data_IF_058476764453
#
_entry.id   IF_058476764453
#
_cell.length_a   1.000
_cell.length_b   1.000
_cell.length_c   1.000
_cell.angle_alpha   90.00
_cell.angle_beta   90.00
_cell.angle_gamma   90.00
#
_symmetry.space_group_name_H-M   'P 1'
#
loop_
_entity.id
_entity.type
_entity.pdbx_description
1 polymer ?
#
# COMPACT_ATOMS: atom_id res chain seq x y z
N UNK A 1 2.30 -27.72 76.85
CA UNK A 1 1.83 -28.70 75.85
C UNK A 1 0.75 -28.64 75.38
N UNK A 2 -0.46 -27.86 75.84
CA UNK A 2 -1.77 -27.61 74.75
C UNK A 2 -1.23 -25.85 74.10
N UNK A 3 -0.92 -24.97 75.39
CA UNK A 3 -0.30 -24.08 74.96
C UNK A 3 0.89 -23.53 73.67
N UNK A 4 2.07 -24.06 74.05
CA UNK A 4 2.96 -24.44 72.81
C UNK A 4 2.25 -25.10 71.39
N UNK A 5 1.31 -26.15 70.99
CA UNK A 5 1.08 -26.00 70.49
C UNK A 5 -0.10 -25.18 69.46
N UNK A 6 -0.50 -24.44 70.60
CA UNK A 6 -1.34 -23.34 69.83
C UNK A 6 -0.71 -22.20 69.49
N UNK A 7 0.36 -21.92 70.11
CA UNK A 7 1.32 -21.02 69.64
C UNK A 7 1.86 -21.05 68.62
N UNK A 8 2.03 -22.59 68.25
CA UNK A 8 2.90 -22.70 66.54
C UNK A 8 2.21 -22.65 65.84
N UNK A 9 0.80 -22.83 65.99
CA UNK A 9 -0.49 -22.75 64.64
C UNK A 9 -0.62 -21.33 65.25
N UNK A 10 -0.57 -20.44 65.69
CA UNK A 10 -0.80 -19.16 65.36
C UNK A 10 0.43 -18.35 64.74
N UNK A 11 1.36 -19.12 64.95
CA UNK A 11 2.78 -18.27 64.35
C UNK A 11 2.76 -19.03 62.71
N UNK A 12 2.20 -19.86 62.53
CA UNK A 12 2.04 -20.32 60.79
C UNK A 12 1.02 -19.68 60.54
N UNK A 13 -0.32 -19.56 61.15
CA UNK A 13 -1.24 -18.32 60.65
C UNK A 13 -0.69 -17.15 59.88
N UNK A 14 -0.28 -16.75 61.35
CA UNK A 14 0.51 -15.20 60.97
C UNK A 14 1.50 -14.90 59.70
N UNK A 15 2.14 -16.15 59.22
CA UNK A 15 3.34 -16.46 58.07
C UNK A 15 2.34 -16.25 57.11
N UNK A 16 1.35 -17.48 57.39
CA UNK A 16 0.60 -17.46 56.26
C UNK A 16 -0.38 -15.94 55.80
N UNK A 17 -0.85 -15.31 56.93
CA UNK A 17 -1.58 -13.85 56.45
C UNK A 17 -0.21 -13.06 56.01
N UNK A 18 0.81 -12.85 56.08
CA UNK A 18 1.78 -12.25 55.78
C UNK A 18 2.21 -12.38 54.56
N UNK A 19 2.16 -13.58 54.27
CA UNK A 19 2.44 -14.02 53.03
C UNK A 19 1.35 -13.37 52.01
N UNK A 20 0.00 -13.99 52.05
CA UNK A 20 -1.37 -13.37 51.76
C UNK A 20 -0.83 -12.20 51.49
N UNK A 21 -1.09 -11.03 52.57
CA UNK A 21 -0.52 -9.26 52.37
C UNK A 21 0.49 -9.00 51.42
N UNK A 22 1.47 -9.95 51.23
CA UNK A 22 2.57 -9.62 50.13
C UNK A 22 2.28 -9.83 48.99
N UNK A 23 1.11 -10.96 48.42
CA UNK A 23 0.54 -11.26 47.12
C UNK A 23 -0.26 -10.66 46.62
N UNK A 24 -1.31 -9.96 47.78
CA UNK A 24 -2.14 -8.95 47.15
C UNK A 24 -1.59 -7.87 47.02
N UNK A 25 -0.55 -6.95 47.77
CA UNK A 25 -0.01 -6.14 47.52
C UNK A 25 0.88 -6.34 46.03
N UNK A 26 1.24 -7.06 45.56
CA UNK A 26 1.79 -7.46 44.35
C UNK A 26 0.81 -7.62 43.20
N UNK A 27 -0.26 -8.12 43.33
CA UNK A 27 -1.54 -7.82 42.33
C UNK A 27 -2.04 -7.12 42.18
N UNK A 28 -2.07 -5.72 43.35
CA UNK A 28 -2.48 -4.12 43.25
C UNK A 28 -1.27 -3.58 42.47
N UNK A 29 -0.11 -3.79 42.31
CA UNK A 29 0.62 -3.10 41.81
C UNK A 29 0.39 -3.35 40.00
N UNK A 30 0.67 -4.59 39.96
CA UNK A 30 0.15 -5.73 38.31
C UNK A 30 -1.61 -4.95 38.15
N UNK A 31 -2.22 -4.82 38.76
CA UNK A 31 -3.50 -4.31 38.05
C UNK A 31 -3.35 -2.57 37.92
N UNK A 32 -2.27 -1.95 38.84
CA UNK A 32 -2.04 -0.29 38.00
C UNK A 32 -1.76 -0.61 37.32
N UNK A 33 -0.19 -1.52 36.85
CA UNK A 33 0.03 -1.15 35.66
C UNK A 33 -1.01 -1.72 34.44
N UNK A 34 -1.98 -2.89 34.23
CA UNK A 34 -3.29 -2.75 33.69
C UNK A 34 -4.25 -1.58 33.85
N UNK A 35 -3.89 -0.98 34.36
CA UNK A 35 -4.87 0.47 34.64
C UNK A 35 -3.91 1.63 33.53
N UNK A 36 -2.80 1.34 33.07
CA UNK A 36 -2.48 2.26 31.81
C UNK A 36 -3.29 1.73 30.65
N UNK A 37 -3.66 0.58 30.64
CA UNK A 37 -5.01 0.72 29.47
C UNK A 37 -5.85 1.97 28.78
N UNK A 38 -5.40 3.03 29.06
CA UNK A 38 -5.98 4.35 28.31
C UNK A 38 -5.26 4.86 27.18
N UNK A 39 -3.64 4.15 26.59
CA UNK A 39 -3.15 4.15 25.44
C UNK A 39 -4.19 2.90 24.25
N UNK A 40 -4.54 2.30 24.30
CA UNK A 40 -5.51 0.97 23.74
C UNK A 40 -6.45 2.23 23.44
N UNK A 41 -7.47 2.58 24.35
CA UNK A 41 -8.62 3.55 24.23
C UNK A 41 -8.58 4.50 23.23
N UNK A 42 -7.14 5.23 23.62
CA UNK A 42 -6.42 6.28 22.23
C UNK A 42 -6.22 5.60 20.97
N UNK A 43 -5.79 4.30 20.45
CA UNK A 43 -5.85 4.04 19.56
C UNK A 43 -6.94 3.67 19.25
N UNK A 44 -7.82 3.33 19.46
CA UNK A 44 -9.03 2.67 19.44
C UNK A 44 -9.88 4.09 18.67
N UNK A 45 -9.59 5.24 19.56
CA UNK A 45 -10.08 7.07 19.05
C UNK A 45 -9.69 6.83 17.64
N UNK A 46 -8.15 7.06 17.64
CA UNK A 46 -7.67 7.27 16.54
C UNK A 46 -8.00 6.54 15.35
N UNK A 47 -8.90 5.27 15.23
CA UNK A 47 -9.21 3.79 14.67
C UNK A 47 -10.61 4.65 13.99
N UNK A 48 -11.02 5.01 15.00
CA UNK A 48 -12.42 5.55 15.06
C UNK A 48 -12.15 6.89 14.35
N UNK A 49 -11.08 8.08 14.49
CA UNK A 49 -10.90 9.10 13.86
C UNK A 49 -10.69 8.83 12.18
N UNK A 50 -9.84 7.76 12.27
CA UNK A 50 -9.13 7.84 10.90
C UNK A 50 -10.57 6.95 10.06
N UNK A 51 -11.39 6.25 10.54
CA UNK A 51 -12.61 5.88 9.64
C UNK A 51 -13.44 6.82 9.38
N UNK A 52 -13.65 7.42 10.70
CA UNK A 52 -14.44 9.49 10.07
C UNK A 52 -14.18 10.08 9.15
N UNK A 53 -12.35 9.62 9.33
CA UNK A 53 -11.91 10.54 7.91
C UNK A 53 -11.96 10.08 6.33
N UNK A 54 -12.82 8.96 6.40
CA UNK A 54 -13.50 8.49 5.07
C UNK A 54 -15.00 9.13 5.47
N UNK A 55 -15.04 10.37 4.79
CA UNK A 55 -15.69 11.91 4.78
C UNK A 55 -16.97 10.28 4.02
N UNK A 56 -18.35 10.28 4.89
CA UNK A 56 -19.64 10.19 3.98
C UNK A 56 -20.05 10.70 2.71
N UNK A 57 -19.42 11.39 2.77
CA UNK A 57 -19.25 12.87 1.42
C UNK A 57 -18.41 12.67 0.11
N UNK A 58 -17.60 11.68 0.46
CA UNK A 58 -16.69 10.96 -0.37
C UNK A 58 -17.70 9.95 -0.78
N UNK A 59 -17.90 8.85 -0.54
CA UNK A 59 -18.48 8.00 -0.39
C UNK A 59 -20.25 8.02 -1.26
N UNK A 60 -20.98 9.02 -0.83
CA UNK A 60 -21.92 10.07 -1.53
C UNK A 60 -21.88 10.21 -2.71
N UNK A 61 -20.52 11.31 -3.27
CA UNK A 61 -19.80 11.54 -4.50
C UNK A 61 -19.10 10.55 -5.18
N UNK A 62 -19.33 9.20 -5.11
CA UNK A 62 -18.75 8.29 -5.89
C UNK A 62 -19.96 7.38 -5.79
N UNK A 63 -20.64 7.30 -5.13
CA UNK A 63 -22.08 6.90 -5.41
C UNK A 63 -23.43 7.91 -6.65
N UNK A 64 -22.93 8.95 -6.06
CA UNK A 64 -23.55 9.90 -7.25
C UNK A 64 -23.08 9.94 -9.05
N UNK A 65 -21.35 9.86 -8.65
CA UNK A 65 -20.71 9.81 -10.21
C UNK A 65 -20.66 8.39 -11.09
N UNK A 66 -21.16 7.07 -9.94
CA UNK A 66 -21.60 5.63 -10.50
C UNK A 66 -23.53 5.65 -11.08
N UNK A 67 -23.89 6.60 -10.40
CA UNK A 67 -25.27 6.70 -10.57
C UNK A 67 -25.53 7.64 -11.92
N UNK A 68 -24.68 8.79 -12.39
CA UNK A 68 -24.47 10.00 -13.48
C UNK A 68 -23.83 8.85 -14.60
N UNK A 69 -22.92 8.23 -14.70
CA UNK A 69 -21.88 7.04 -15.43
C UNK A 69 -23.13 6.26 -16.07
N UNK A 70 -24.04 5.58 -15.19
CA UNK A 70 -24.97 4.40 -15.46
C UNK A 70 -26.02 5.34 -16.16
N UNK A 71 -26.34 6.41 -15.89
CA UNK A 71 -27.27 6.64 -17.18
C UNK A 71 -26.60 7.61 -18.25
N UNK A 72 -25.64 8.42 -18.19
CA UNK A 72 -24.78 8.73 -19.25
C UNK A 72 -24.40 7.54 -20.38
N UNK A 73 -24.32 6.04 -19.88
CA UNK A 73 -24.05 4.79 -20.20
C UNK A 73 -25.98 4.70 -21.35
N UNK A 74 -26.77 4.44 -20.41
CA UNK A 74 -28.01 4.21 -21.14
C UNK A 74 -28.32 5.61 -22.19
N UNK A 75 -27.63 6.86 -22.02
CA UNK A 75 -28.25 7.81 -22.95
C UNK A 75 -27.56 6.94 -24.54
N UNK A 76 -26.22 6.80 -24.23
CA UNK A 76 -25.74 6.17 -25.36
C UNK A 76 -25.80 4.99 -26.06
N UNK A 77 -26.17 4.10 -25.32
CA UNK A 77 -26.68 2.88 -25.77
C UNK A 77 -28.47 2.84 -26.05
N UNK A 78 -29.00 3.57 -25.62
CA UNK A 78 -31.01 3.98 -25.95
C UNK A 78 -30.53 5.03 -27.13
N UNK A 79 -29.59 5.71 -27.66
CA UNK A 79 -28.99 6.35 -28.99
C UNK A 79 -29.02 5.46 -29.86
N UNK A 80 -29.80 5.06 -30.42
CA UNK A 80 -30.13 4.23 -32.03
C UNK A 80 -29.55 5.31 -32.74
N UNK A 81 -28.73 6.05 -33.19
CA UNK A 81 -27.77 6.66 -33.43
C UNK A 81 -27.48 6.01 -35.19
N UNK A 82 -26.08 4.87 -34.32
CA UNK A 82 -25.43 4.37 -35.34
C UNK A 82 -26.50 3.31 -36.06
N UNK A 83 -28.01 2.99 -35.82
CA UNK A 83 -28.38 2.56 -37.15
C UNK A 83 -29.06 3.49 -38.21
N UNK A 84 -29.33 4.62 -37.48
CA UNK A 84 -29.71 5.50 -38.31
C UNK A 84 -28.78 6.31 -39.07
N UNK A 85 -27.66 6.60 -38.63
CA UNK A 85 -26.39 7.02 -39.32
C UNK A 85 -26.01 6.04 -40.29
N UNK A 86 -26.40 4.58 -40.93
CA UNK A 86 -26.05 4.19 -41.79
C UNK A 86 -27.15 3.73 -42.42
N UNK A 87 -28.40 4.42 -42.38
CA UNK A 87 -29.51 4.85 -43.19
C UNK A 87 -29.80 5.67 -43.69
N UNK A 88 -29.30 6.66 -43.02
CA UNK A 88 -28.95 8.11 -44.01
C UNK A 88 -27.73 7.98 -44.78
N UNK A 89 -26.69 7.58 -44.40
CA UNK A 89 -25.83 7.33 -45.35
C UNK A 89 -26.36 6.67 -46.66
N UNK A 90 -26.85 5.40 -46.43
CA UNK A 90 -27.78 5.09 -47.68
C UNK A 90 -28.46 5.57 -48.46
N UNK A 91 -29.38 6.14 -47.47
CA UNK A 91 -30.30 7.78 -48.36
C UNK A 91 -29.42 8.96 -48.82
N UNK A 92 -28.14 9.06 -48.59
CA UNK A 92 -27.70 9.96 -49.06
C UNK A 92 -27.10 9.70 -50.06
N UNK A 93 -26.48 8.22 -50.28
CA UNK A 93 -25.82 7.72 -51.60
C UNK A 93 -26.70 7.39 -52.89
N UNK A 94 -28.39 6.98 -52.50
CA UNK A 94 -29.53 7.20 -53.15
C UNK A 94 -30.27 8.59 -53.59
N UNK A 95 -29.98 9.42 -52.74
CA UNK A 95 -30.26 10.97 -53.08
C UNK A 95 -28.87 11.73 -54.35
N UNK A 96 -27.88 10.86 -54.30
CA UNK A 96 -26.88 11.94 -55.20
C UNK A 96 -27.21 11.84 -56.57
N UNK A 97 -28.98 11.01 -57.27
CA UNK A 97 -29.11 11.03 -58.61
C UNK A 97 -30.13 12.83 -59.10
N UNK A 98 -30.29 13.02 -57.34
CA UNK A 98 -30.91 14.56 -57.07
C UNK A 98 -30.48 15.53 -56.42
N UNK A 99 -29.75 16.99 -57.75
CA UNK A 99 -29.10 17.59 -57.37
C UNK A 99 -29.85 19.48 -56.42
N UNK A 100 -30.89 19.17 -56.49
CA UNK A 100 -31.97 20.31 -55.23
C UNK A 100 -31.74 19.62 -53.66
N UNK A 101 -31.25 17.85 -53.52
CA UNK A 101 -31.79 17.37 -52.31
C UNK A 101 -30.83 17.68 -51.47
N UNK A 102 -29.23 17.81 -52.19
CA UNK A 102 -27.72 17.88 -51.45
C UNK A 102 -27.71 19.00 -50.48
N UNK A 103 -28.26 20.29 -50.58
CA UNK A 103 -27.85 20.98 -49.62
C UNK A 103 -28.55 21.17 -48.26
N UNK A 104 -29.77 20.45 -48.11
CA UNK A 104 -30.36 20.04 -47.20
C UNK A 104 -29.67 19.46 -46.38
N UNK A 105 -29.24 18.52 -46.93
CA UNK A 105 -28.85 17.25 -46.49
C UNK A 105 -27.50 17.56 -46.01
N UNK A 106 -26.60 18.48 -46.71
CA UNK A 106 -25.62 19.27 -45.96
C UNK A 106 -25.63 19.74 -44.96
N UNK A 107 -26.60 20.40 -44.76
CA UNK A 107 -26.97 21.50 -43.70
C UNK A 107 -27.43 20.01 -42.40
N UNK A 108 -28.27 18.75 -42.64
CA UNK A 108 -28.45 17.93 -41.90
C UNK A 108 -27.09 17.20 -41.48
N UNK A 109 -26.10 17.06 -42.14
CA UNK A 109 -24.97 16.37 -41.86
C UNK A 109 -23.81 17.34 -40.71
N UNK A 110 -23.88 18.92 -40.94
CA UNK A 110 -23.42 19.71 -40.21
C UNK A 110 -24.00 20.05 -38.71
N UNK A 111 -24.97 19.87 -39.15
CA UNK A 111 -25.95 19.32 -37.57
C UNK A 111 -25.41 18.53 -36.72
N UNK A 112 -25.60 17.14 -37.85
CA UNK A 112 -25.17 15.76 -37.14
C UNK A 112 -23.55 15.76 -37.04
N UNK A 113 -22.82 16.11 -37.26
CA UNK A 113 -21.22 16.66 -37.14
C UNK A 113 -21.03 17.89 -35.88
N UNK A 114 -21.81 18.37 -35.48
CA UNK A 114 -21.93 19.50 -34.46
C UNK A 114 -22.50 18.49 -32.99
N UNK A 115 -23.14 17.70 -33.01
CA UNK A 115 -23.86 16.55 -32.53
C UNK A 115 -22.88 15.64 -31.66
N UNK A 116 -21.77 15.20 -32.98
CA UNK A 116 -20.84 14.33 -32.81
C UNK A 116 -19.78 14.77 -31.88
N UNK A 117 -19.18 16.11 -32.34
CA UNK A 117 -18.66 17.12 -31.53
C UNK A 117 -19.11 17.26 -29.95
N UNK A 118 -20.09 17.70 -29.39
CA UNK A 118 -20.85 17.69 -28.31
C UNK A 118 -20.65 16.30 -27.82
N UNK A 119 -20.84 15.03 -28.22
CA UNK A 119 -20.57 13.42 -27.72
C UNK A 119 -18.73 13.09 -27.73
N UNK A 120 -18.03 14.02 -28.42
CA UNK A 120 -16.64 13.75 -28.09
C UNK A 120 -16.36 14.40 -27.25
N UNK A 121 -16.75 15.61 -26.38
CA UNK A 121 -16.56 16.48 -25.14
C UNK A 121 -17.17 15.67 -24.43
N UNK A 122 -18.04 15.42 -24.62
CA UNK A 122 -18.79 14.00 -23.48
C UNK A 122 -17.81 12.51 -22.71
N UNK A 123 -17.35 11.72 -24.39
CA UNK A 123 -16.16 10.59 -23.83
C UNK A 123 -15.09 11.58 -23.53
N UNK A 124 -14.34 12.47 -23.94
CA UNK A 124 -13.36 12.86 -22.98
C UNK A 124 -13.53 13.05 -21.74
N UNK A 125 -14.73 14.18 -21.21
CA UNK A 125 -14.99 14.40 -19.70
C UNK A 125 -15.48 12.66 -18.95
N UNK A 126 -15.81 11.69 -19.52
CA UNK A 126 -16.01 10.42 -19.67
C UNK A 126 -14.54 9.40 -19.08
N UNK A 127 -13.85 9.87 -20.27
CA UNK A 127 -12.27 9.51 -19.87
C UNK A 127 -11.44 10.03 -18.72
N UNK A 128 -11.55 10.99 -18.20
CA UNK A 128 -11.01 11.78 -17.14
C UNK A 128 -11.78 11.56 -16.15
N UNK A 129 -13.01 11.48 -15.79
CA UNK A 129 -13.95 10.87 -14.99
C UNK A 129 -13.43 9.37 -14.51
N UNK A 130 -12.51 8.58 -15.55
CA UNK A 130 -12.39 6.85 -15.18
C UNK A 130 -11.21 6.48 -14.47
N UNK A 131 -10.10 8.06 -14.95
CA UNK A 131 -8.93 8.06 -14.26
C UNK A 131 -8.88 8.60 -13.06
N UNK A 132 -9.69 9.35 -12.59
CA UNK A 132 -9.88 9.50 -11.36
C UNK A 132 -10.02 8.95 -10.36
N UNK A 133 -11.47 7.61 -11.63
CA UNK A 133 -11.55 6.75 -10.27
C UNK A 133 -11.16 5.45 -10.54
N UNK A 134 -9.84 5.43 -11.50
CA UNK A 134 -8.61 4.57 -11.41
C UNK A 134 -8.21 4.63 -10.43
N UNK A 135 -7.45 5.94 -10.08
CA UNK A 135 -6.89 6.86 -9.00
C UNK A 135 -7.35 6.20 -7.57
N UNK A 136 -8.90 6.46 -7.38
CA UNK A 136 -9.48 6.50 -6.25
C UNK A 136 -9.51 4.36 -5.58
N UNK A 137 -9.56 3.99 -7.23
CA UNK A 137 -9.77 2.46 -6.46
C UNK A 137 -8.57 2.04 -6.19
N UNK A 138 -6.73 2.75 -6.73
CA UNK A 138 -6.09 2.19 -6.39
C UNK A 138 -5.55 2.58 -4.73
N UNK A 139 -5.87 4.02 -4.24
CA UNK A 139 -5.70 4.14 -3.01
C UNK A 139 -6.52 2.96 -2.04
N UNK A 140 -7.73 2.75 -2.64
CA UNK A 140 -8.83 2.07 -1.33
C UNK A 140 -7.86 0.63 -1.75
N UNK A 141 -7.46 0.16 -2.78
CA UNK A 141 -6.75 -1.07 -2.58
C UNK A 141 -5.64 -1.24 -1.77
N UNK A 142 -4.79 -0.01 -1.64
CA UNK A 142 -3.45 0.18 -1.10
C UNK A 142 -3.62 0.18 0.81
N UNK A 143 -4.89 1.28 1.04
CA UNK A 143 -5.41 0.90 1.96
C UNK A 143 -6.21 -0.87 2.82
N UNK A 144 -6.35 -1.33 1.58
CA UNK A 144 -7.04 -2.73 2.53
C UNK A 144 -5.77 -3.35 2.33
N UNK A 145 -5.00 -3.41 1.96
CA UNK A 145 -3.38 -4.28 1.76
C UNK A 145 -3.08 -3.30 3.28
N UNK A 146 -2.98 -2.06 3.49
CA UNK A 146 -2.30 -1.46 5.41
C UNK A 146 -3.61 -2.40 6.14
N UNK A 147 -4.60 -2.52 5.83
CA UNK A 147 -5.73 -3.10 7.10
C UNK A 147 -5.40 -4.21 6.95
N UNK A 148 -5.35 -5.22 5.93
CA UNK A 148 -4.63 -6.63 5.77
C UNK A 148 -3.05 -6.67 7.07
N UNK A 149 -2.25 -6.21 6.27
CA UNK A 149 -0.91 -6.12 7.47
C UNK A 149 -1.04 -5.51 8.52
N UNK A 150 -1.64 -4.58 8.88
CA UNK A 150 -2.60 -4.29 10.42
C UNK A 150 -2.98 -5.20 11.06
N UNK A 151 -3.86 -6.17 10.31
CA UNK A 151 -4.80 -7.02 11.18
C UNK A 151 -3.86 -8.32 11.48
N UNK A 152 -3.28 -8.76 10.15
CA UNK A 152 -1.94 -9.88 10.50
C UNK A 152 -1.10 -9.63 11.66
N UNK A 153 -0.41 -8.17 11.89
CA UNK A 153 0.33 -7.78 12.98
C UNK A 153 -0.34 -7.96 14.54
N UNK A 154 -1.65 -7.59 14.06
CA UNK A 154 -2.78 -8.17 15.28
C UNK A 154 -2.81 -9.61 16.03
N UNK A 155 -2.74 -10.50 15.06
CA UNK A 155 -3.35 -11.63 15.41
C UNK A 155 -1.96 -11.98 15.49
N UNK A 156 -0.54 -11.71 15.21
CA UNK A 156 0.83 -12.29 15.73
C UNK A 156 0.69 -11.71 17.06
N UNK A 157 0.65 -10.85 17.65
CA UNK A 157 0.60 -10.12 18.73
C UNK A 157 -0.41 -10.55 19.78
N UNK A 158 -1.53 -11.24 19.48
CA UNK A 158 -2.80 -11.94 19.76
C UNK A 158 -1.96 -13.35 20.31
N UNK A 159 -1.42 -14.21 19.54
CA UNK A 159 -0.54 -15.31 19.13
C UNK A 159 0.50 -15.30 20.50
N UNK A 160 1.44 -14.39 20.22
CA UNK A 160 2.39 -14.27 20.96
C UNK A 160 1.81 -14.39 22.82
N UNK A 161 0.37 -13.51 22.76
CA UNK A 161 0.43 -13.37 24.19
C UNK A 161 -0.29 -14.81 24.78
N UNK A 162 -1.18 -14.85 23.97
CA UNK A 162 -1.70 -16.86 24.44
C UNK A 162 -0.72 -17.69 24.61
N UNK A 163 0.57 -17.34 23.89
CA UNK A 163 2.21 -18.44 24.08
C UNK A 163 2.32 -17.74 25.62
N UNK A 164 2.82 -17.13 25.71
CA UNK A 164 2.93 -16.35 26.69
C UNK A 164 2.15 -16.89 28.05
N UNK A 165 1.22 -16.78 28.33
CA UNK A 165 -0.24 -17.06 28.76
C UNK A 165 -0.01 -18.62 29.34
N UNK A 166 0.44 -19.61 28.23
CA UNK A 166 0.36 -21.16 27.99
C UNK A 166 1.74 -21.45 28.56
N UNK A 167 2.99 -20.61 28.45
CA UNK A 167 4.14 -21.12 28.89
C UNK A 167 4.15 -21.02 30.41
N UNK A 168 3.64 -19.36 31.25
CA UNK A 168 3.00 -19.47 32.27
C UNK A 168 2.49 -20.07 32.98
N UNK A 169 1.07 -20.41 32.48
CA UNK A 169 0.41 -21.87 32.94
C UNK A 169 1.52 -22.99 33.18
N UNK A 170 2.05 -23.51 32.34
CA UNK A 170 2.78 -24.59 32.30
C UNK A 170 3.66 -24.47 33.23
N UNK A 171 4.81 -23.51 33.02
CA UNK A 171 5.55 -22.82 34.28
C UNK A 171 5.15 -22.87 35.49
N UNK A 172 3.55 -22.44 36.05
CA UNK A 172 3.25 -22.54 37.33
C UNK A 172 2.74 -24.38 37.60
N UNK A 173 2.99 -25.52 36.53
CA UNK A 173 2.44 -26.15 37.14
C UNK A 173 4.22 -27.29 36.98
N UNK A 174 4.62 -26.78 36.18
CA UNK A 174 5.94 -27.34 36.40
C UNK A 174 7.01 -26.91 37.64
N UNK A 175 6.88 -26.02 38.42
CA UNK A 175 7.38 -25.40 39.70
C UNK A 175 6.64 -26.24 40.69
N UNK A 176 6.49 -27.55 41.04
CA UNK A 176 5.98 -28.48 42.48
C UNK A 176 7.52 -29.02 42.38
N UNK A 177 8.14 -29.57 42.19
CA UNK A 177 9.59 -30.49 42.39
C UNK A 177 10.38 -29.52 42.09
N UNK A 178 11.45 -29.09 42.98
CA UNK A 178 12.59 -29.14 43.60
C UNK A 178 13.29 -28.17 44.06
N UNK A 179 14.09 -27.65 45.43
CA UNK A 179 14.27 -26.59 46.30
C UNK A 179 16.12 -26.43 45.93
N UNK A 180 16.07 -25.40 45.77
CA UNK A 180 16.92 -24.39 45.46
C UNK A 180 18.98 -24.34 45.69
N UNK A 181 18.93 -23.63 45.39
CA UNK A 181 20.32 -22.77 45.86
C UNK A 181 20.73 -20.87 45.42
N UNK A 182 20.76 -20.17 46.21
CA UNK A 182 21.28 -18.90 45.86
C UNK A 182 23.06 -18.28 45.71
N UNK A 183 23.06 -17.52 44.29
CA UNK A 183 24.30 -16.70 45.00
C UNK A 183 24.75 -15.70 44.04
N UNK A 184 25.13 -14.70 44.28
CA UNK A 184 25.70 -13.25 44.05
C UNK A 184 25.27 -12.81 42.67
N UNK A 185 25.42 -11.54 42.09
CA UNK A 185 25.68 -10.23 41.21
C UNK A 185 27.01 -10.32 41.46
N UNK A 186 28.07 -9.30 40.71
CA UNK A 186 28.12 -8.50 39.82
C UNK A 186 28.97 -8.61 38.76
N UNK A 187 28.96 -8.01 37.42
CA UNK A 187 29.64 -7.38 36.54
C UNK A 187 29.64 -8.31 35.58
N UNK A 188 30.26 -7.89 33.72
CA UNK A 188 30.20 -6.70 33.13
C UNK A 188 30.55 -7.38 32.25
N UNK A 189 30.86 -6.35 30.91
CA UNK A 189 30.48 -6.74 29.43
C UNK A 189 29.58 -6.74 28.79
N UNK A 190 28.89 -5.81 27.74
CA UNK A 190 29.20 -5.40 26.42
C UNK A 190 29.51 -6.72 25.41
N UNK A 191 28.05 -7.05 25.11
CA UNK A 191 28.33 -7.90 23.37
C UNK A 191 26.81 -7.32 22.92
N UNK A 192 26.63 -5.91 22.16
CA UNK A 192 26.14 -5.90 21.28
C UNK A 192 26.46 -6.59 20.03
N UNK A 193 25.41 -7.64 19.64
CA UNK A 193 25.34 -8.19 18.79
C UNK A 193 25.14 -7.46 16.76
N UNK A 194 26.17 -7.26 16.53
CA UNK A 194 25.98 -6.48 15.82
C UNK A 194 25.45 -7.14 14.64
N UNK A 195 24.42 -7.01 13.72
CA UNK A 195 23.75 -6.88 13.00
C UNK A 195 24.43 -6.47 11.81
N UNK A 196 24.45 -7.52 10.33
CA UNK A 196 25.12 -7.15 9.53
C UNK A 196 24.79 -5.44 8.79
N UNK A 197 25.33 -4.49 8.86
CA UNK A 197 25.65 -3.40 7.90
C UNK A 197 25.76 -3.82 6.55
N UNK A 198 24.31 -3.94 5.79
CA UNK A 198 24.71 -4.01 4.17
C UNK A 198 25.37 -2.29 3.86
N UNK A 199 26.41 -2.86 3.28
CA UNK A 199 27.03 -1.39 3.07
C UNK A 199 26.44 -0.61 1.77
N UNK A 200 26.39 0.24 1.97
CA UNK A 200 25.89 1.54 0.58
C UNK A 200 26.74 0.90 -0.75
N UNK A 201 26.20 0.30 -1.74
CA UNK A 201 26.80 0.32 -2.83
C UNK A 201 27.60 1.20 -2.62
N UNK A 202 29.09 0.43 -3.77
CA UNK A 202 30.21 1.40 -4.11
C UNK A 202 29.62 2.71 -4.97
N UNK A 203 30.11 4.06 -5.10
CA UNK A 203 29.89 5.43 -5.89
C UNK A 203 30.97 5.31 -6.91
N UNK A 204 31.54 4.13 -7.13
CA UNK A 204 32.69 3.56 -8.19
C UNK A 204 32.27 4.11 -9.73
N UNK A 205 31.95 4.47 -10.18
CA UNK A 205 31.59 4.80 -12.15
C UNK A 205 32.13 3.57 -12.45
N UNK A 206 30.80 2.59 -13.10
CA UNK A 206 31.24 1.82 -13.68
C UNK A 206 29.87 1.52 -14.85
N UNK A 207 30.15 0.90 -15.97
CA UNK A 207 30.36 1.52 -17.28
C UNK A 207 28.61 2.38 -17.93
N UNK A 208 29.35 3.12 -18.84
CA UNK A 208 28.04 4.35 -19.19
C UNK A 208 27.25 3.22 -20.41
N UNK A 209 27.09 2.00 -20.50
CA UNK A 209 26.40 1.47 -21.34
C UNK A 209 25.38 1.22 -20.72
N UNK A 210 24.15 1.50 -21.66
CA UNK A 210 22.32 1.41 -21.24
C UNK A 210 22.25 -0.33 -20.80
N UNK A 211 23.00 -1.24 -20.95
CA UNK A 211 23.03 -2.28 -20.37
C UNK A 211 22.86 -2.44 -18.24
N UNK A 212 24.40 -1.63 -18.73
CA UNK A 212 24.95 -1.89 -16.88
C UNK A 212 24.13 -0.93 -16.47
N UNK A 213 23.60 0.32 -16.54
CA UNK A 213 22.91 1.01 -16.05
C UNK A 213 21.73 0.13 -16.03
N UNK A 214 21.04 -0.77 -16.55
CA UNK A 214 19.74 -1.40 -16.66
C UNK A 214 19.93 -2.45 -15.28
N UNK A 215 21.39 -3.01 -15.50
CA UNK A 215 21.40 -4.13 -14.29
C UNK A 215 21.81 -3.81 -13.28
N UNK A 216 22.40 -2.42 -13.44
CA UNK A 216 22.32 -2.07 -11.80
C UNK A 216 21.00 -2.02 -11.01
N UNK A 217 20.26 -1.38 -11.74
CA UNK A 217 18.91 -0.93 -11.69
C UNK A 217 18.37 -2.28 -11.09
N UNK A 218 18.03 -3.35 -11.86
CA UNK A 218 18.02 -4.91 -11.65
C UNK A 218 18.18 -4.92 -10.20
N UNK A 219 19.33 -5.42 -10.01
CA UNK A 219 19.98 -5.50 -8.90
C UNK A 219 19.27 -4.80 -7.25
N UNK A 220 18.84 -3.29 -7.30
CA UNK A 220 18.26 -3.19 -6.30
C UNK A 220 16.26 -3.14 -6.37
N UNK A 221 15.82 -4.39 -7.24
CA UNK A 221 14.83 -4.83 -7.14
C UNK A 221 14.70 -6.05 -6.58
N UNK A 222 14.93 -5.59 -4.99
CA UNK A 222 14.39 -6.59 -4.16
C UNK A 222 13.42 -5.82 -3.12
N UNK A 223 13.05 -7.39 -1.76
CA UNK A 223 12.09 -7.12 -0.90
C UNK A 223 12.85 -5.74 0.29
N UNK A 224 14.25 -5.92 -0.01
CA UNK A 224 14.50 -4.88 1.13
C UNK A 224 14.66 -3.67 0.80
N UNK A 225 14.51 -2.85 -0.70
CA UNK A 225 15.32 -1.95 -0.69
C UNK A 225 13.84 -0.90 -0.28
N UNK A 226 14.25 0.61 -0.13
CA UNK A 226 13.52 1.52 -0.05
C UNK A 226 12.48 2.07 -1.40
N UNK A 227 11.38 2.46 -0.80
CA UNK A 227 10.92 2.96 -2.08
C UNK A 227 11.50 4.33 -3.09
N UNK A 228 11.78 4.68 -1.82
CA UNK A 228 12.85 6.56 -1.80
C UNK A 228 14.29 6.31 -2.37
N UNK A 229 14.72 5.01 -2.09
CA UNK A 229 15.81 4.62 -3.00
C UNK A 229 15.87 4.43 -4.30
N UNK A 230 14.82 3.15 -4.51
CA UNK A 230 14.63 2.88 -5.94
C UNK A 230 14.06 3.82 -6.74
N UNK A 231 12.93 5.00 -6.39
CA UNK A 231 13.31 6.39 -7.19
C UNK A 231 14.40 7.07 -7.06
N UNK A 232 15.03 7.39 -5.78
CA UNK A 232 16.15 7.70 -6.67
C UNK A 232 17.11 7.12 -8.09
N UNK A 233 17.14 6.16 -7.65
CA UNK A 233 17.85 5.05 -8.58
C UNK A 233 17.50 5.27 -10.10
N UNK A 234 16.21 4.73 -9.95
CA UNK A 234 15.56 4.79 -11.38
C UNK A 234 15.71 6.32 -12.00
N UNK A 235 15.75 7.90 -11.18
CA UNK A 235 15.86 9.00 -12.10
C UNK A 235 17.13 9.39 -12.06
N UNK A 236 18.83 8.71 -11.16
CA UNK A 236 19.61 8.43 -11.34
C UNK A 236 20.09 8.24 -13.19
N UNK A 237 19.38 6.79 -13.13
CA UNK A 237 19.03 5.96 -14.50
C UNK A 237 18.47 7.03 -15.48
N UNK A 238 17.46 7.79 -15.82
CA UNK A 238 17.09 8.65 -16.21
C UNK A 238 17.97 9.60 -16.98
N UNK A 239 18.58 9.93 -16.11
CA UNK A 239 19.41 11.25 -16.13
C UNK A 239 20.40 10.75 -17.08
N UNK A 240 21.18 9.81 -16.19
CA UNK A 240 21.97 8.96 -17.06
C UNK A 240 22.06 8.48 -18.94
N UNK A 241 20.96 8.44 -19.03
CA UNK A 241 20.56 7.64 -20.27
C UNK A 241 20.11 8.85 -21.14
N UNK A 242 19.42 9.84 -20.73
CA UNK A 242 19.41 11.63 -21.49
C UNK A 242 20.45 12.02 -21.62
N UNK A 243 21.86 11.43 -21.40
CA UNK A 243 22.83 12.31 -22.12
C UNK A 243 22.83 11.02 -22.93
N UNK A 244 23.03 10.10 -22.87
CA UNK A 244 23.55 9.07 -23.91
C UNK A 244 22.52 9.26 -25.24
N UNK A 245 21.13 9.31 -25.07
CA UNK A 245 19.66 9.30 -26.37
C UNK A 245 19.52 10.72 -26.44
N UNK A 246 20.04 11.36 -27.53
CA UNK A 246 19.37 12.46 -28.10
C UNK A 246 17.74 12.79 -28.10
N UNK A 247 16.84 13.33 -27.43
CA UNK A 247 15.64 13.15 -27.69
C UNK A 247 14.39 12.54 -26.40
N UNK A 248 13.30 13.24 -26.29
CA UNK A 248 12.96 12.66 -25.25
C UNK A 248 11.96 11.25 -25.45
N UNK A 249 12.43 10.46 -25.07
CA UNK A 249 12.05 9.02 -25.66
C UNK A 249 10.50 8.75 -24.84
N UNK A 250 9.77 8.09 -25.30
CA UNK A 250 8.58 7.42 -24.22
C UNK A 250 9.19 6.55 -23.17
N UNK A 251 9.94 5.87 -23.23
CA UNK A 251 11.11 5.25 -21.99
C UNK A 251 11.38 5.87 -21.13
N UNK A 252 12.16 7.25 -21.29
CA UNK A 252 12.64 7.75 -20.11
C UNK A 252 11.72 9.11 -19.65
N UNK A 253 10.24 8.84 -20.47
CA UNK A 253 9.05 9.29 -19.47
C UNK A 253 8.64 8.05 -18.51
N UNK A 254 8.91 7.53 -18.50
CA UNK A 254 7.99 6.29 -17.96
C UNK A 254 9.21 5.89 -16.46
N UNK A 255 10.30 5.88 -16.55
CA UNK A 255 11.07 6.20 -15.82
C UNK A 255 11.19 7.23 -15.19
N UNK A 256 10.53 8.61 -15.31
CA UNK A 256 10.23 9.31 -14.65
C UNK A 256 8.50 9.56 -13.82
N UNK A 257 7.90 8.90 -14.40
CA UNK A 257 6.36 8.53 -13.74
C UNK A 257 6.83 7.25 -12.39
N UNK A 258 7.55 6.04 -12.89
CA UNK A 258 7.47 5.46 -12.11
C UNK A 258 8.34 5.78 -11.02
N UNK A 259 9.52 6.65 -11.08
CA UNK A 259 10.60 7.26 -9.86
C UNK A 259 9.26 7.95 -8.91
N UNK A 260 8.33 9.29 -9.72
CA UNK A 260 7.15 9.49 -8.75
C UNK A 260 6.29 9.06 -8.38
N UNK A 261 5.38 7.95 -8.80
CA UNK A 261 4.98 6.92 -7.95
C UNK A 261 5.85 6.71 -6.69
N UNK A 262 6.88 5.99 -7.00
CA UNK A 262 7.38 5.35 -5.65
C UNK A 262 8.00 6.14 -4.69
N UNK A 263 8.19 8.40 -4.98
CA UNK A 263 8.40 8.90 -3.92
C UNK A 263 7.09 9.40 -3.34
N UNK A 264 6.03 8.29 -3.59
CA UNK A 264 4.82 8.94 -2.92
C UNK A 264 4.13 7.96 -1.68
N UNK A 265 5.36 6.82 -1.98
CA UNK A 265 5.03 5.99 -0.80
C UNK A 265 5.66 6.28 0.75
N UNK A 266 5.56 6.06 1.82
CA UNK A 266 6.26 6.43 3.31
C UNK A 266 7.61 6.56 2.98
N UNK A 267 8.78 7.19 3.40
CA UNK A 267 10.32 7.35 2.90
C UNK A 267 10.72 5.86 3.67
N UNK A 268 9.93 5.11 4.40
CA UNK A 268 10.51 4.10 5.36
C UNK A 268 9.76 2.89 5.12
N UNK A 269 9.30 2.43 3.51
CA UNK A 269 8.41 1.82 3.11
C UNK A 269 8.88 0.77 1.80
N UNK A 270 9.37 0.09 1.94
CA UNK A 270 10.16 -1.50 1.25
C UNK A 270 9.11 -1.49 0.28
N UNK A 271 10.10 -2.05 -1.02
CA UNK A 271 9.06 -2.56 -2.13
C UNK A 271 8.29 -3.92 -1.85
N UNK A 272 7.09 -3.53 -2.28
CA UNK A 272 5.96 -5.04 -2.10
C UNK A 272 6.23 -5.63 -3.04
N UNK A 273 6.03 -6.99 -2.71
CA UNK A 273 6.37 -7.99 -4.34
C UNK A 273 5.57 -7.83 -5.58
N UNK A 274 4.57 -7.32 -4.95
CA UNK A 274 3.78 -6.37 -6.59
C UNK A 274 4.53 -5.95 -7.57
N UNK A 275 4.70 -4.52 -6.84
CA UNK A 275 5.43 -3.74 -7.05
C UNK A 275 7.56 -4.09 -7.62
N UNK A 276 7.43 -4.95 -7.00
CA UNK A 276 9.01 -5.70 -7.43
C UNK A 276 8.96 -6.40 -9.02
N UNK A 277 7.71 -7.27 -8.85
CA UNK A 277 7.22 -7.88 -10.40
C UNK A 277 6.78 -6.91 -11.28
N UNK A 278 6.44 -5.75 -11.21
CA UNK A 278 6.20 -5.04 -11.63
C UNK A 278 7.11 -3.90 -12.36
N UNK A 279 7.89 -3.59 -11.84
CA UNK A 279 9.38 -2.97 -11.88
C UNK A 279 10.63 -4.28 -13.17
N UNK A 280 10.47 -5.12 -12.49
CA UNK A 280 11.65 -6.11 -13.13
C UNK A 280 11.20 -6.31 -14.03
N UNK A 281 9.82 -6.34 -14.82
CA UNK A 281 8.97 -6.58 -16.05
C UNK A 281 9.18 -5.03 -16.40
N UNK A 282 9.22 -3.90 -16.53
CA UNK A 282 8.99 -2.92 -16.91
C UNK A 282 10.58 -2.38 -17.21
N UNK A 283 11.34 -3.17 -16.56
CA UNK A 283 12.58 -2.66 -16.55
C UNK A 283 13.58 -3.07 -17.52
N UNK A 284 12.80 -4.48 -17.28
CA UNK A 284 13.43 -6.01 -18.92
C UNK A 284 13.01 -4.84 -20.09
N UNK A 285 11.77 -4.45 -19.99
CA UNK A 285 11.10 -4.38 -21.41
C UNK A 285 11.89 -3.03 -21.63
N UNK A 286 11.94 -1.90 -20.74
CA UNK A 286 12.84 -0.73 -20.99
C UNK A 286 14.62 -1.03 -21.81
N UNK A 287 14.89 -1.85 -21.12
CA UNK A 287 16.01 -2.37 -21.64
C UNK A 287 16.45 -2.80 -23.22
N UNK A 288 15.29 -3.80 -23.46
CA UNK A 288 14.71 -3.98 -24.62
C UNK A 288 14.75 -2.55 -25.80
N UNK A 289 13.97 -1.70 -25.14
CA UNK A 289 13.29 -0.91 -26.10
C UNK A 289 14.17 0.51 -26.38
N UNK A 290 15.15 0.23 -25.19
CA UNK A 290 16.65 1.28 -25.04
C UNK A 290 17.51 0.64 -26.44
N UNK A 291 17.85 -0.47 -26.22
CA UNK A 291 18.70 -1.14 -27.27
C UNK A 291 18.09 -1.02 -28.60
N UNK A 292 17.22 -1.22 -28.50
CA UNK A 292 16.49 -0.97 -30.15
C UNK A 292 16.17 0.11 -30.77
N UNK A 293 16.53 1.53 -29.69
CA UNK A 293 16.59 3.28 -30.21
C UNK A 293 18.10 3.26 -29.98
N UNK A 294 18.69 2.70 -29.57
CA UNK A 294 20.59 2.73 -29.54
C UNK A 294 21.14 2.06 -30.98
N UNK A 295 20.79 1.19 -31.16
CA UNK A 295 20.78 0.19 -32.33
C UNK A 295 20.11 1.28 -33.96
N UNK A 296 18.86 1.45 -33.65
CA UNK A 296 18.70 2.60 -35.17
C UNK A 296 18.52 4.14 -35.40
N UNK A 297 19.88 4.15 -34.05
CA UNK A 297 20.36 5.52 -34.50
C UNK A 297 22.21 5.47 -34.97
#
# INVERSE_FOLDING_TARGET
MVTEKIDAVIEEIQEKVDKLSDELATLHAELKEFNSLPDMDKKIDDLTKSLKGIDSKKLDDIAKSVTDIDSAVKEVVDSKESTVIIKKLDDILVSLADSDAIPKKLEDLQNYIAGLSTMEDKVQDLAGQFEETKEIVGIIVRQLDDIERKYNLAIDKVTEAVDLLSDFIQAQDAKSAEPSKPDKKPSREEEIEEKPKVKPPDKTSLPSTIDALMDNLMSLVVPQTEATEMAEALEEVRDNLTTMIKGHTPVLFQFGKRARELKSYPPTATLNENDIASLSREIKSWKSKLKEMANNN
#
